data_IF_415970707800
#
_entry.id   IF_415970707800
#
_cell.length_a   1.000
_cell.length_b   1.000
_cell.length_c   1.000
_cell.angle_alpha   90.00
_cell.angle_beta   90.00
_cell.angle_gamma   90.00
#
_symmetry.space_group_name_H-M   'P 1'
#
loop_
_entity.id
_entity.type
_entity.pdbx_description
1 polymer ?
#
# COMPACT_ATOMS: atom_id res chain seq x y z
N UNK A 1 -16.24 31.65 17.48
CA UNK A 1 -14.98 31.27 16.87
C UNK A 1 -14.00 30.64 18.31
N UNK A 2 -13.75 29.54 17.97
CA UNK A 2 -12.58 29.14 19.16
C UNK A 2 -11.07 29.34 19.03
N UNK A 3 -10.34 29.45 19.53
CA UNK A 3 -8.87 29.96 18.81
C UNK A 3 -8.58 29.03 17.91
N UNK A 4 -8.99 28.10 17.52
CA UNK A 4 -8.12 26.55 16.75
C UNK A 4 -9.16 27.27 15.40
N UNK A 5 -10.42 27.64 15.41
CA UNK A 5 -10.82 28.27 14.04
C UNK A 5 -9.94 29.10 13.55
N UNK A 6 -9.98 30.36 14.37
CA UNK A 6 -9.08 31.32 13.81
C UNK A 6 -7.75 31.03 13.08
N UNK A 7 -6.97 30.46 14.08
CA UNK A 7 -5.38 29.64 13.08
C UNK A 7 -5.43 28.79 12.28
N UNK A 8 -6.84 28.45 11.67
CA UNK A 8 -6.93 27.46 10.96
C UNK A 8 -7.27 28.64 9.68
N UNK A 9 -7.99 29.41 9.59
CA UNK A 9 -7.92 31.06 8.78
C UNK A 9 -6.89 31.53 8.44
N UNK A 10 -6.24 31.96 9.24
CA UNK A 10 -4.99 32.18 9.39
C UNK A 10 -4.26 31.42 8.10
N UNK A 11 -3.67 29.96 8.58
CA UNK A 11 -3.37 29.26 7.18
C UNK A 11 -3.39 29.26 5.86
N UNK A 12 -4.72 29.67 6.08
CA UNK A 12 -5.36 29.73 4.67
C UNK A 12 -5.22 31.11 4.05
N UNK A 13 -4.75 32.16 4.72
CA UNK A 13 -4.22 33.30 4.12
C UNK A 13 -3.24 33.67 4.11
N UNK A 14 -1.85 33.00 4.53
CA UNK A 14 -0.55 33.06 4.22
C UNK A 14 -0.42 31.62 3.39
N UNK A 15 -0.38 31.69 2.01
CA UNK A 15 -0.03 30.70 0.66
C UNK A 15 1.25 29.75 1.50
N UNK A 16 1.29 29.28 2.39
CA UNK A 16 2.49 28.14 3.10
C UNK A 16 0.98 26.98 3.06
N UNK A 17 0.97 26.36 1.90
CA UNK A 17 0.84 24.84 1.75
C UNK A 17 1.17 23.94 2.91
N UNK A 18 0.82 23.58 4.18
CA UNK A 18 0.78 22.83 5.11
C UNK A 18 -0.20 21.60 4.52
N UNK A 19 1.77 20.48 3.84
CA UNK A 19 0.96 19.23 3.59
C UNK A 19 0.04 18.61 4.45
N UNK A 20 -0.84 18.03 4.22
CA UNK A 20 -1.65 17.23 5.21
C UNK A 20 -0.93 15.97 5.29
N UNK A 21 -0.72 15.98 6.53
CA UNK A 21 -0.37 14.62 7.51
C UNK A 21 -0.83 13.34 8.27
N UNK A 22 -1.24 12.38 8.14
CA UNK A 22 -1.97 11.59 9.13
C UNK A 22 -1.08 10.78 9.59
N UNK A 23 -1.30 9.92 10.65
CA UNK A 23 -0.40 9.17 11.17
C UNK A 23 -0.74 8.50 12.57
N UNK A 24 -0.65 6.96 12.77
CA UNK A 24 -0.99 6.37 13.53
C UNK A 24 -0.84 5.01 14.43
N UNK A 25 -1.11 4.51 14.89
CA UNK A 25 -0.16 3.87 15.59
C UNK A 25 -1.24 2.10 16.49
N UNK A 26 -0.42 1.25 16.64
CA UNK A 26 -1.58 -0.03 17.41
C UNK A 26 -0.67 -1.02 17.92
N UNK A 27 -0.73 -1.96 18.84
CA UNK A 27 0.11 -3.06 19.22
C UNK A 27 -0.86 -4.50 19.19
N UNK A 28 -0.40 -5.35 19.12
CA UNK A 28 -1.05 -6.87 19.44
C UNK A 28 -0.97 -7.04 20.58
N UNK A 29 -2.45 -7.73 20.79
CA UNK A 29 -3.06 -8.28 22.59
C UNK A 29 -2.38 -9.28 22.77
N UNK A 30 -1.82 -10.19 21.94
CA UNK A 30 -1.27 -11.07 22.42
C UNK A 30 0.36 -11.08 22.31
N UNK A 31 1.16 -10.50 21.98
CA UNK A 31 2.27 -9.87 21.96
C UNK A 31 2.54 -8.20 21.70
N UNK A 32 2.81 -7.82 23.24
CA UNK A 32 3.19 -6.41 23.25
C UNK A 32 4.03 -5.75 22.54
N UNK A 33 5.04 -6.82 22.38
CA UNK A 33 5.74 -6.23 21.49
C UNK A 33 5.69 -6.11 19.95
N UNK A 34 5.05 -6.99 19.20
CA UNK A 34 4.49 -6.58 17.91
C UNK A 34 4.00 -5.28 17.83
N UNK A 35 4.24 -4.13 17.64
CA UNK A 35 3.85 -2.51 17.38
C UNK A 35 3.35 -2.29 15.43
N UNK A 36 2.42 -1.38 15.40
CA UNK A 36 2.77 -1.16 14.04
C UNK A 36 2.37 0.47 14.00
N UNK A 37 3.07 0.94 12.88
CA UNK A 37 2.37 2.66 13.02
C UNK A 37 2.87 2.92 11.68
N UNK A 38 1.87 3.98 11.68
CA UNK A 38 1.96 4.73 9.80
C UNK A 38 1.77 6.04 9.67
N UNK A 39 2.76 6.38 9.24
CA UNK A 39 2.64 7.50 8.82
C UNK A 39 2.52 7.92 6.93
N UNK A 40 1.35 9.11 6.68
CA UNK A 40 1.08 9.35 4.89
C UNK A 40 1.50 11.28 5.08
N UNK A 41 1.68 11.98 4.06
CA UNK A 41 2.14 12.52 3.82
C UNK A 41 1.65 13.38 2.09
N UNK A 42 0.64 13.78 1.83
CA UNK A 42 0.44 14.42 0.35
C UNK A 42 1.77 15.13 -0.08
N UNK A 43 1.61 14.88 -1.52
CA UNK A 43 2.83 15.12 -2.59
C UNK A 43 2.30 16.50 -3.03
N UNK A 44 3.58 16.73 -3.57
CA UNK A 44 3.28 18.21 -4.17
C UNK A 44 2.87 17.88 -5.44
N UNK A 45 2.24 17.00 -6.09
CA UNK A 45 1.16 16.92 -7.00
C UNK A 45 -0.14 17.83 -7.24
N UNK A 46 -0.61 17.87 -8.16
CA UNK A 46 -1.34 19.08 -8.34
C UNK A 46 -3.05 17.99 -8.15
N UNK A 47 -2.93 17.25 -7.22
CA UNK A 47 -4.10 16.56 -7.12
C UNK A 47 -4.10 16.46 -4.95
N UNK A 48 -5.59 16.21 -4.85
CA UNK A 48 -5.19 15.81 -3.10
C UNK A 48 -4.29 14.66 -2.71
N UNK A 49 -4.38 13.91 -1.89
CA UNK A 49 -3.87 12.70 -1.19
C UNK A 49 -4.61 11.88 -1.97
N UNK A 50 -4.33 10.84 -2.96
CA UNK A 50 -4.95 9.79 -3.13
C UNK A 50 -4.55 8.11 -2.55
N UNK A 51 -3.58 8.16 -1.93
CA UNK A 51 -3.07 7.29 -1.12
C UNK A 51 -4.13 7.44 0.49
N UNK A 52 -4.58 5.62 0.63
CA UNK A 52 -5.24 5.40 1.89
C UNK A 52 -4.48 4.23 2.44
N UNK A 53 -4.25 4.29 3.93
CA UNK A 53 -3.61 3.46 4.95
C UNK A 53 -4.98 2.99 5.75
N UNK A 54 -4.41 1.46 5.61
CA UNK A 54 -5.18 0.18 6.89
C UNK A 54 -4.45 -0.49 7.50
N UNK A 55 -4.83 0.12 9.11
CA UNK A 55 -3.24 -0.73 9.89
C UNK A 55 -4.19 -1.09 11.58
N UNK A 56 -4.45 -1.97 11.94
CA UNK A 56 -5.65 -2.56 12.93
C UNK A 56 -5.03 -3.84 13.33
N UNK A 57 -5.12 -4.33 14.75
CA UNK A 57 -5.38 -5.75 15.53
C UNK A 57 -6.64 -5.54 14.99
N UNK A 58 -6.92 -7.42 14.87
CA UNK A 58 -8.50 -7.48 14.72
C UNK A 58 -8.75 -9.26 15.70
N UNK A 59 -9.29 -9.51 16.49
CA UNK A 59 -9.89 -10.71 16.30
C UNK A 59 -10.66 -11.28 15.59
N UNK A 60 -10.41 -12.64 15.23
CA UNK A 60 -11.15 -13.10 14.35
C UNK A 60 -11.26 -14.73 15.07
N UNK A 61 -12.39 -14.95 15.76
CA UNK A 61 -12.90 -16.32 16.61
C UNK A 61 -11.87 -16.47 17.38
N UNK A 62 -11.29 -17.35 17.70
CA UNK A 62 -9.21 -17.82 18.13
C UNK A 62 -8.21 -17.27 18.00
N UNK A 63 -8.74 -16.33 16.61
CA UNK A 63 -7.21 -15.88 15.81
C UNK A 63 -6.92 -14.37 16.08
N UNK A 64 -5.43 -13.97 16.54
CA UNK A 64 -5.56 -12.60 16.24
C UNK A 64 -4.85 -12.47 14.83
N UNK A 65 -5.12 -11.33 14.25
CA UNK A 65 -4.86 -11.16 12.90
C UNK A 65 -4.51 -9.49 13.44
N UNK A 66 -3.42 -9.67 12.82
CA UNK A 66 -3.03 -8.40 12.20
C UNK A 66 -3.02 -7.52 10.53
N UNK A 67 -4.00 -6.63 10.63
CA UNK A 67 -3.93 -6.12 8.91
C UNK A 67 -3.60 -4.82 8.67
N UNK A 68 -2.74 -4.68 7.54
CA UNK A 68 -2.21 -3.88 7.23
C UNK A 68 -2.17 -3.49 5.43
N UNK A 69 -2.49 -2.19 5.19
CA UNK A 69 -2.65 -2.22 3.47
C UNK A 69 -2.64 -0.80 3.21
N UNK A 70 -1.56 -0.52 2.17
CA UNK A 70 -1.54 0.73 1.58
C UNK A 70 -2.39 0.76 0.33
N UNK A 71 -3.06 1.79 -0.24
CA UNK A 71 -3.72 1.83 -1.35
C UNK A 71 -3.30 2.94 -2.10
N UNK A 72 -2.38 2.92 -2.79
CA UNK A 72 -1.60 3.91 -3.36
C UNK A 72 -2.99 4.21 -4.91
N UNK A 73 -3.81 5.55 -4.77
CA UNK A 73 -4.94 5.82 -5.70
C UNK A 73 -4.23 6.70 -6.91
N UNK A 74 -4.81 6.30 -7.80
CA UNK A 74 -4.61 7.28 -9.06
C UNK A 74 -6.06 7.60 -9.83
N UNK A 75 -5.92 8.88 -10.12
CA UNK A 75 -7.26 9.67 -10.54
C UNK A 75 -8.40 9.24 -10.23
N UNK A 76 -8.71 8.76 -9.00
CA UNK A 76 -9.62 9.00 -7.96
C UNK A 76 -9.08 8.64 -6.76
N UNK A 77 -10.10 8.81 -5.61
CA UNK A 77 -9.75 9.08 -4.12
C UNK A 77 -10.69 7.78 -3.95
N UNK A 78 -12.02 7.38 -4.46
CA UNK A 78 -12.82 6.63 -4.19
C UNK A 78 -12.93 4.89 -4.42
N UNK A 79 -11.89 4.77 -4.89
CA UNK A 79 -11.41 3.35 -5.29
C UNK A 79 -10.54 2.88 -4.29
N UNK A 80 -9.32 3.50 -3.91
CA UNK A 80 -8.57 3.16 -2.53
C UNK A 80 -9.18 3.11 -1.54
N UNK A 81 -10.42 4.19 -1.18
CA UNK A 81 -11.25 4.42 -0.25
C UNK A 81 -12.19 2.91 -0.05
N UNK A 82 -12.48 2.54 -1.09
CA UNK A 82 -13.43 1.38 -1.33
C UNK A 82 -12.67 0.73 -1.16
N UNK A 83 -11.36 0.36 -1.50
CA UNK A 83 -10.36 -0.85 -0.89
C UNK A 83 -10.27 -0.91 0.46
N UNK A 84 -9.94 0.02 1.21
CA UNK A 84 -10.01 0.24 2.44
C UNK A 84 -10.60 -0.01 3.34
N UNK A 85 -11.92 0.23 3.10
CA UNK A 85 -13.52 -0.46 3.77
C UNK A 85 -13.73 -1.50 3.43
N UNK A 86 -13.33 -2.43 2.55
CA UNK A 86 -14.12 -3.61 2.02
C UNK A 86 -13.03 -4.82 1.80
N UNK A 87 -11.83 -4.46 1.23
CA UNK A 87 -11.16 -5.81 0.66
C UNK A 87 -10.71 -6.68 1.64
N UNK A 88 -10.55 -5.87 3.39
CA UNK A 88 -10.00 -6.93 4.16
C UNK A 88 -11.01 -7.91 4.46
N UNK A 89 -12.31 -7.54 4.36
CA UNK A 89 -13.51 -8.08 5.02
C UNK A 89 -14.03 -9.33 3.62
N UNK A 90 -13.14 -8.54 2.43
CA UNK A 90 -14.11 -9.63 1.29
C UNK A 90 -12.92 -10.83 1.66
N UNK A 91 -11.59 -10.50 1.89
CA UNK A 91 -10.82 -11.22 1.73
C UNK A 91 -11.19 -12.41 3.58
N UNK A 92 -11.18 -11.98 4.39
CA UNK A 92 -11.51 -12.98 5.66
C UNK A 92 -13.26 -13.53 5.37
N UNK A 93 -13.70 -13.35 4.45
CA UNK A 93 -15.51 -13.87 4.22
C UNK A 93 -14.96 -14.87 2.88
N UNK A 94 -13.60 -14.84 2.69
CA UNK A 94 -13.87 -16.12 1.52
C UNK A 94 -14.28 -17.68 2.74
N UNK A 95 -14.47 -18.58 1.90
CA UNK A 95 -15.21 -19.95 2.71
C UNK A 95 -13.95 -21.01 2.94
N UNK A 96 -12.60 -20.34 2.37
CA UNK A 96 -11.29 -21.48 2.20
C UNK A 96 -10.19 -20.47 3.03
N UNK A 97 -10.49 -19.36 3.54
CA UNK A 97 -9.38 -18.36 4.01
C UNK A 97 -8.66 -19.13 4.70
N UNK A 98 -8.80 -19.95 5.55
CA UNK A 98 -7.76 -20.37 6.70
C UNK A 98 -7.56 -21.85 6.27
N UNK A 99 -8.33 -22.44 4.94
CA UNK A 99 -7.85 -23.71 4.40
C UNK A 99 -6.79 -23.12 3.19
N UNK A 100 -6.78 -22.30 2.31
CA UNK A 100 -6.27 -22.13 1.03
C UNK A 100 -6.36 -20.67 1.07
N UNK A 101 -5.13 -19.97 1.98
CA UNK A 101 -5.71 -18.53 2.31
C UNK A 101 -4.87 -17.81 1.16
N UNK A 102 -4.12 -18.13 0.14
CA UNK A 102 -3.77 -17.98 -1.05
C UNK A 102 -4.82 -17.64 -2.05
N UNK A 103 -5.14 -18.76 -2.32
CA UNK A 103 -6.64 -18.64 -3.14
C UNK A 103 -7.68 -18.21 -3.19
N UNK A 104 -8.20 -17.92 -1.50
CA UNK A 104 -8.59 -17.20 -0.84
C UNK A 104 -8.45 -15.75 -1.19
N UNK A 105 -7.17 -14.89 -0.85
CA UNK A 105 -6.89 -13.77 -1.10
C UNK A 105 -6.82 -13.79 -2.80
N UNK A 106 -7.13 -14.24 -3.48
CA UNK A 106 -6.94 -13.98 -4.97
C UNK A 106 -7.88 -14.34 -5.30
N UNK A 107 -9.13 -14.63 -5.17
CA UNK A 107 -10.25 -14.22 -5.12
C UNK A 107 -10.90 -13.30 -4.89
N UNK A 108 -10.99 -13.07 -3.37
CA UNK A 108 -10.89 -11.86 -2.86
C UNK A 108 -10.59 -10.54 -3.78
N UNK A 109 -9.45 -10.72 -4.36
CA UNK A 109 -8.79 -9.40 -5.11
C UNK A 109 -9.84 -9.42 -5.82
N UNK A 110 -9.74 -10.59 -7.02
CA UNK A 110 -10.96 -10.19 -7.97
C UNK A 110 -12.37 -9.93 -7.97
N UNK A 111 -12.94 -10.96 -7.04
CA UNK A 111 -14.42 -10.55 -6.79
C UNK A 111 -14.42 -8.93 -6.16
N UNK A 112 -13.66 -8.28 -5.43
CA UNK A 112 -13.79 -6.55 -4.94
C UNK A 112 -13.33 -5.59 -6.00
N UNK A 113 -12.97 -6.19 -7.05
CA UNK A 113 -12.67 -5.46 -8.63
C UNK A 113 -13.61 -5.81 -9.09
N UNK A 114 -14.08 -6.71 -9.18
CA UNK A 114 -15.17 -7.26 -10.22
C UNK A 114 -16.12 -5.83 -9.62
N UNK A 115 -16.67 -6.13 -8.26
CA UNK A 115 -17.63 -5.05 -7.87
C UNK A 115 -17.27 -3.62 -8.27
N UNK A 116 -15.63 -3.28 -7.91
CA UNK A 116 -15.76 -1.98 -8.09
C UNK A 116 -15.75 -1.36 -9.96
N UNK A 117 -15.72 -2.77 -10.90
CA UNK A 117 -15.85 -2.47 -12.12
C UNK A 117 -17.34 -2.26 -12.32
N UNK A 118 -18.59 -2.68 -11.76
CA UNK A 118 -19.37 -2.73 -12.06
C UNK A 118 -19.95 -1.61 -11.26
N UNK A 119 -19.27 -0.60 -10.61
CA UNK A 119 -19.82 0.44 -9.46
C UNK A 119 -19.31 1.60 -10.30
N UNK A 120 -18.42 1.38 -11.69
CA UNK A 120 -17.42 2.60 -11.83
C UNK A 120 -17.86 3.77 -12.14
N UNK A 121 -19.35 4.05 -12.32
CA UNK A 121 -20.21 5.12 -12.93
C UNK A 121 -19.98 5.97 -11.20
N UNK A 122 -20.12 5.06 -10.32
CA UNK A 122 -20.39 5.95 -8.56
C UNK A 122 -18.97 5.95 -8.57
N UNK A 123 -17.82 4.94 -8.62
CA UNK A 123 -16.73 5.41 -8.20
C UNK A 123 -15.55 5.91 -8.91
N UNK A 124 -15.83 6.22 -10.61
CA UNK A 124 -14.77 6.90 -10.96
C UNK A 124 -13.65 5.83 -11.97
N UNK A 125 -13.67 6.88 -12.72
CA UNK A 125 -12.60 6.32 -13.93
C UNK A 125 -11.07 5.52 -13.31
N UNK A 126 -10.61 6.28 -12.45
CA UNK A 126 -9.04 5.63 -12.02
C UNK A 126 -9.14 4.62 -11.64
N UNK A 127 -8.05 4.23 -10.62
CA UNK A 127 -7.56 3.34 -9.90
C UNK A 127 -6.89 2.82 -8.92
N UNK A 128 -6.64 1.91 -7.79
CA UNK A 128 -5.58 1.88 -7.15
C UNK A 128 -4.71 0.54 -7.25
N UNK A 129 -3.46 0.78 -6.67
CA UNK A 129 -2.72 -0.28 -6.14
C UNK A 129 -3.14 -0.93 -4.68
N UNK A 130 -2.27 -2.29 -4.75
CA UNK A 130 -2.72 -2.35 -3.59
C UNK A 130 -1.67 -3.43 -2.82
N UNK A 131 -0.85 -2.86 -1.32
CA UNK A 131 -0.38 -4.26 -1.02
C UNK A 131 -0.87 -4.31 0.60
N UNK A 132 -1.04 -5.76 0.72
CA UNK A 132 -1.26 -6.05 1.95
C UNK A 132 -0.53 -6.93 2.78
N UNK A 133 -1.05 -6.88 3.62
CA UNK A 133 0.26 -8.01 4.68
C UNK A 133 -1.34 -8.39 5.52
N UNK A 134 -1.60 -9.50 6.19
CA UNK A 134 -2.07 -10.09 7.15
C UNK A 134 -1.50 -11.40 7.48
N UNK A 135 -0.79 -10.62 9.10
CA UNK A 135 0.06 -11.45 10.02
C UNK A 135 -1.18 -12.09 11.27
N UNK A 136 -0.79 -13.50 11.16
CA UNK A 136 -2.05 -14.43 11.91
C UNK A 136 -0.74 -15.07 13.18
N UNK A 137 -1.86 -14.53 14.31
CA UNK A 137 -1.45 -14.92 15.50
C UNK A 137 -0.11 -14.87 15.93
N UNK A 138 0.42 -13.87 15.18
CA UNK A 138 1.93 -12.97 14.88
C UNK A 138 2.84 -13.42 14.81
N UNK A 139 2.73 -14.60 14.25
CA UNK A 139 3.45 -16.04 13.45
C UNK A 139 3.81 -16.07 12.10
N UNK A 140 2.50 -15.86 10.92
CA UNK A 140 2.96 -16.07 9.97
C UNK A 140 2.36 -14.63 9.47
N UNK A 141 3.30 -14.27 8.31
CA UNK A 141 2.63 -13.37 7.53
C UNK A 141 2.58 -13.32 6.06
N UNK A 142 1.16 -13.38 5.66
CA UNK A 142 1.20 -13.09 4.16
C UNK A 142 1.05 -11.69 3.77
N UNK A 143 1.90 -11.60 2.38
CA UNK A 143 1.05 -10.52 1.68
C UNK A 143 1.22 -10.79 0.39
N UNK A 144 0.05 -10.21 0.01
CA UNK A 144 -0.59 -9.67 -1.28
C UNK A 144 -0.21 -8.82 -2.49
N UNK A 145 0.31 -8.53 -3.61
CA UNK A 145 0.28 -7.41 -3.50
C UNK A 145 -0.21 -6.65 -5.58
N UNK A 146 -1.07 -6.09 -6.05
CA UNK A 146 -1.33 -5.30 -7.04
C UNK A 146 -0.84 -3.80 -7.11
N UNK A 147 0.14 -3.99 -8.32
CA UNK A 147 0.48 -2.67 -8.80
C UNK A 147 1.94 -2.41 -8.17
N UNK A 148 2.43 -1.42 -7.79
CA UNK A 148 3.62 -1.13 -7.26
C UNK A 148 4.06 0.01 -6.18
N UNK A 149 3.58 -0.38 -5.55
CA UNK A 149 3.42 -0.34 -4.21
C UNK A 149 3.99 -1.93 -3.77
N UNK A 150 5.16 -1.65 -2.35
CA UNK A 150 5.70 -2.69 -2.03
C UNK A 150 5.78 -3.30 -0.87
N UNK A 151 5.92 -4.19 -0.32
CA UNK A 151 6.32 -4.99 1.18
C UNK A 151 7.75 -5.61 0.99
N UNK A 152 8.55 -4.84 2.10
CA UNK A 152 10.04 -5.29 2.53
C UNK A 152 10.64 -6.10 3.92
N UNK A 153 10.49 -6.69 4.11
CA UNK A 153 11.20 -7.18 5.24
C UNK A 153 12.17 -7.26 6.15
N UNK A 154 12.64 -6.59 7.16
CA UNK A 154 14.18 -6.88 7.74
C UNK A 154 14.54 -8.30 8.48
N UNK A 155 15.30 -8.87 8.18
CA UNK A 155 15.87 -9.78 8.80
C UNK A 155 17.07 -9.91 8.73
N UNK A 156 18.00 -9.73 10.37
CA UNK A 156 19.04 -9.73 10.86
C UNK A 156 19.78 -8.52 10.10
N UNK A 157 18.89 -7.95 10.13
CA UNK A 157 19.46 -6.34 8.95
C UNK A 157 19.63 -6.31 7.90
N UNK A 158 19.10 -7.29 7.16
CA UNK A 158 18.75 -7.08 5.85
C UNK A 158 17.61 -7.07 5.91
N UNK A 159 17.89 -6.47 4.09
CA UNK A 159 16.26 -5.98 3.35
C UNK A 159 16.04 -7.49 2.46
N UNK A 160 14.85 -7.75 2.71
CA UNK A 160 14.19 -8.98 2.01
C UNK A 160 13.22 -8.55 1.31
N UNK A 161 12.90 -8.12 -0.30
CA UNK A 161 11.13 -7.71 -0.61
C UNK A 161 10.24 -8.57 -0.52
N UNK A 162 8.84 -8.57 -0.15
CA UNK A 162 8.72 -9.77 -0.24
C UNK A 162 7.14 -9.71 -1.41
N UNK A 163 6.86 -8.71 -1.34
CA UNK A 163 5.79 -8.30 -2.86
C UNK A 163 6.58 -8.47 -4.55
N UNK A 164 6.13 -8.72 -5.48
CA UNK A 164 6.34 -8.34 -6.65
C UNK A 164 5.78 -6.89 -7.51
N UNK A 165 6.70 -5.91 -7.55
CA UNK A 165 5.90 -4.35 -8.55
C UNK A 165 5.90 -5.35 -9.77
N UNK A 166 4.79 -4.47 -10.08
CA UNK A 166 4.00 -5.04 -11.24
C UNK A 166 4.25 -3.90 -12.50
N UNK A 167 5.42 -3.67 -12.59
CA UNK A 167 6.28 -2.87 -14.03
C UNK A 167 5.48 -3.35 -15.23
N UNK A 168 4.64 -2.30 -15.94
CA UNK A 168 4.46 -2.48 -17.42
C UNK A 168 5.38 -3.35 -18.25
N UNK A 169 7.11 -3.04 -18.10
CA UNK A 169 8.13 -3.21 -19.04
C UNK A 169 8.14 -5.10 -18.05
N UNK A 170 8.33 -5.16 -16.97
CA UNK A 170 8.19 -6.64 -16.78
C UNK A 170 7.15 -7.89 -16.89
N UNK A 171 5.82 -6.94 -17.15
CA UNK A 171 4.18 -7.66 -17.62
C UNK A 171 4.42 -7.63 -19.11
N UNK A 172 5.16 -6.76 -19.82
CA UNK A 172 5.10 -6.64 -21.63
C UNK A 172 4.64 -7.55 -22.29
N UNK A 173 4.86 -8.86 -21.96
CA UNK A 173 3.92 -9.97 -22.94
C UNK A 173 2.75 -10.44 -22.50
N UNK A 174 2.48 -10.44 -21.26
CA UNK A 174 1.16 -10.73 -20.71
C UNK A 174 0.53 -9.41 -21.26
N UNK A 175 0.67 -8.28 -21.50
CA UNK A 175 0.10 -7.31 -21.48
C UNK A 175 -0.31 -7.23 -23.19
N UNK A 176 0.86 -7.80 -24.32
CA UNK A 176 0.81 -7.77 -25.72
C UNK A 176 -0.17 -8.88 -26.01
N UNK A 177 -0.15 -10.27 -25.12
CA UNK A 177 -0.93 -11.08 -25.62
C UNK A 177 -2.57 -10.87 -25.41
N UNK A 178 -2.67 -10.22 -24.64
CA UNK A 178 -4.42 -9.27 -24.37
C UNK A 178 -4.31 -8.27 -25.54
N UNK A 179 -4.07 -7.72 -26.46
CA UNK A 179 -3.92 -6.84 -27.43
C UNK A 179 -3.82 -5.72 -26.81
N UNK A 180 -3.11 -5.02 -25.53
CA UNK A 180 -2.26 -4.02 -25.16
C UNK A 180 -1.09 -3.69 -26.04
N UNK A 181 -0.25 -2.90 -25.69
CA UNK A 181 1.30 -2.66 -25.89
C UNK A 181 1.60 -1.46 -24.59
N UNK A 182 3.23 -1.62 -24.81
CA UNK A 182 3.68 -0.87 -23.70
C UNK A 182 4.42 0.23 -24.38
N UNK A 183 4.22 1.40 -24.23
CA UNK A 183 5.24 2.46 -24.70
C UNK A 183 5.37 3.22 -23.22
N UNK A 184 7.02 4.25 -23.71
CA UNK A 184 7.53 5.26 -22.80
C UNK A 184 6.79 6.44 -23.03
N UNK A 185 6.29 6.73 -24.19
CA UNK A 185 5.64 7.84 -24.29
C UNK A 185 4.20 8.25 -23.38
N UNK A 186 3.95 9.01 -22.95
CA UNK A 186 4.99 10.62 -23.10
C UNK A 186 6.62 10.18 -21.61
N UNK A 187 7.19 10.84 -22.00
CA UNK A 187 8.63 10.70 -21.49
C UNK A 187 9.51 9.43 -21.90
N UNK A 188 10.11 8.90 -20.36
CA UNK A 188 10.90 7.51 -20.03
C UNK A 188 10.48 6.84 -19.42
N UNK A 189 9.15 6.53 -19.04
CA UNK A 189 8.06 5.69 -17.69
C UNK A 189 7.47 4.88 -18.68
N UNK A 190 7.72 3.60 -18.28
CA UNK A 190 6.90 2.22 -19.47
C UNK A 190 5.13 2.39 -18.99
N UNK A 191 4.52 2.61 -19.74
CA UNK A 191 3.14 3.03 -19.88
C UNK A 191 2.37 1.45 -20.64
N UNK A 192 1.27 1.18 -19.92
CA UNK A 192 0.30 0.07 -20.41
C UNK A 192 -0.77 1.46 -21.36
N UNK A 193 -0.53 0.81 -22.40
CA UNK A 193 -1.38 1.83 -23.32
C UNK A 193 -1.08 3.16 -23.67
N UNK A 194 0.38 3.71 -23.33
CA UNK A 194 0.54 4.87 -23.89
C UNK A 194 -0.09 5.53 -21.99
N UNK A 195 -0.76 4.82 -21.31
CA UNK A 195 -1.35 6.03 -19.96
C UNK A 195 -0.83 5.52 -18.56
N UNK A 196 -1.15 4.28 -18.61
CA UNK A 196 -0.81 3.62 -17.09
C UNK A 196 0.54 2.73 -16.85
N UNK A 197 0.97 3.46 -15.56
CA UNK A 197 2.46 3.51 -15.33
C UNK A 197 2.31 1.96 -14.59
N UNK A 198 1.91 1.33 -14.53
CA UNK A 198 1.58 -0.09 -13.52
C UNK A 198 0.73 -0.86 -14.72
N UNK A 199 1.23 -2.37 -14.59
CA UNK A 199 0.86 -3.25 -15.43
C UNK A 199 -0.53 -3.48 -14.37
N UNK A 200 -0.78 -3.91 -12.96
CA UNK A 200 -2.26 -4.35 -12.46
C UNK A 200 -2.19 -3.31 -11.31
N UNK A 201 -3.62 -3.27 -11.38
CA UNK A 201 -4.63 -2.01 -10.94
C UNK A 201 -6.13 -2.23 -10.44
N UNK A 202 -6.39 -2.48 -9.13
CA UNK A 202 -7.82 -2.22 -9.09
C UNK A 202 -8.89 -0.84 -9.82
N UNK A 203 -9.70 -1.01 -10.15
CA UNK A 203 -10.48 -0.44 -11.17
C UNK A 203 -10.05 -0.36 -12.60
N UNK A 204 -9.56 0.97 -13.25
CA UNK A 204 -8.91 1.21 -14.46
C UNK A 204 -9.87 0.66 -15.36
N UNK A 205 -11.41 0.50 -14.95
CA UNK A 205 -12.62 0.19 -16.13
C UNK A 205 -12.36 0.43 -17.66
N UNK A 206 -11.27 1.57 -18.09
CA UNK A 206 -11.30 1.18 -20.04
C UNK A 206 -9.83 0.89 -20.31
N UNK A 207 -8.79 0.30 -19.20
CA UNK A 207 -7.72 -0.13 -19.56
C UNK A 207 -8.10 -1.62 -18.98
N UNK A 208 -8.78 -2.13 -18.73
CA UNK A 208 -9.18 -3.50 -18.05
C UNK A 208 -8.97 -4.60 -18.56
N UNK A 209 -9.17 -4.76 -19.71
CA UNK A 209 -8.91 -5.88 -21.05
C UNK A 209 -7.35 -5.69 -21.17
N UNK A 210 -6.34 -5.47 -20.47
CA UNK A 210 -4.99 -5.21 -20.75
C UNK A 210 -4.32 -5.17 -19.56
N UNK A 211 -5.08 -5.15 -18.25
CA UNK A 211 -4.50 -4.65 -16.82
C UNK A 211 -5.49 -6.16 -16.31
N UNK A 212 -4.50 -6.94 -15.09
CA UNK A 212 -4.62 -7.71 -14.14
C UNK A 212 -5.14 -7.20 -12.82
N UNK A 213 -5.64 -7.66 -12.12
CA UNK A 213 -6.10 -7.48 -10.22
C UNK A 213 -5.85 -8.83 -9.45
N UNK A 214 -5.08 -9.65 -10.27
CA UNK A 214 -4.32 -11.09 -9.67
C UNK A 214 -3.41 -10.53 -8.42
N UNK A 215 -3.19 -10.62 -7.22
CA UNK A 215 -2.23 -10.87 -7.10
C UNK A 215 -1.29 -11.58 -6.73
N UNK A 216 0.35 -11.60 -6.99
CA UNK A 216 1.18 -12.38 -6.53
C UNK A 216 1.40 -12.02 -4.82
N UNK A 217 1.44 -13.52 -4.36
CA UNK A 217 1.05 -13.56 -2.68
C UNK A 217 2.19 -14.41 -2.45
N UNK A 218 3.15 -14.19 -1.12
CA UNK A 218 4.20 -14.37 -0.63
C UNK A 218 3.52 -14.51 0.99
N UNK A 219 4.11 -15.49 1.24
CA UNK A 219 4.13 -16.12 2.96
C UNK A 219 5.58 -16.51 3.98
N UNK A 220 5.80 -15.48 4.63
CA UNK A 220 6.74 -15.39 5.52
C UNK A 220 6.30 -15.83 6.74
N UNK A 221 7.70 -16.61 7.55
CA UNK A 221 7.65 -17.40 8.77
C UNK A 221 8.01 -16.10 9.83
N UNK A 222 7.19 -15.49 10.70
CA UNK A 222 8.00 -14.68 11.83
C UNK A 222 8.74 -15.52 12.56
N UNK A 223 10.05 -14.96 12.69
CA UNK A 223 10.96 -15.64 13.54
C UNK A 223 12.08 -14.89 14.44
N UNK A 224 12.41 -15.45 15.30
CA UNK A 224 13.95 -14.59 16.39
C UNK A 224 14.84 -14.00 15.19
N UNK A 225 14.74 -14.11 14.00
CA UNK A 225 15.35 -12.93 13.71
C UNK A 225 15.00 -11.88 12.73
N UNK A 226 13.82 -11.91 12.49
CA UNK A 226 12.80 -11.27 12.04
C UNK A 226 12.31 -9.76 12.52
N UNK A 227 13.16 -8.66 12.31
CA UNK A 227 12.88 -7.45 13.34
C UNK A 227 11.72 -6.12 13.00
N UNK A 228 11.11 -6.06 11.66
CA UNK A 228 10.19 -5.39 11.44
C UNK A 228 9.79 -5.69 9.69
N UNK A 229 8.60 -5.27 9.04
CA UNK A 229 8.28 -5.29 7.82
C UNK A 229 7.91 -3.66 7.50
N UNK A 230 8.13 -3.22 5.95
CA UNK A 230 7.86 -2.05 5.60
C UNK A 230 6.62 -2.25 4.56
N UNK A 231 5.55 -1.59 4.60
CA UNK A 231 4.87 -1.52 3.37
C UNK A 231 4.86 0.03 2.96
N UNK A 232 5.19 0.38 1.81
CA UNK A 232 5.16 1.72 1.62
C UNK A 232 4.14 1.63 0.06
N UNK A 233 3.53 3.07 -0.38
CA UNK A 233 3.34 3.40 -1.77
C UNK A 233 5.18 3.75 -2.17
N UNK A 234 4.85 3.78 -3.79
CA UNK A 234 6.02 4.09 -4.40
C UNK A 234 6.62 5.50 -4.28
N UNK A 235 6.07 6.52 -3.66
CA UNK A 235 6.33 7.43 -3.14
C UNK A 235 7.65 7.44 -2.28
N UNK A 236 8.29 6.24 -1.56
CA UNK A 236 9.34 5.61 -0.92
C UNK A 236 10.31 5.35 -1.68
N UNK A 237 9.36 3.82 -2.86
CA UNK A 237 10.40 3.23 -3.64
C UNK A 237 11.02 3.75 -4.73
N UNK A 238 10.67 4.59 -5.05
CA UNK A 238 11.08 5.69 -6.53
C UNK A 238 12.64 6.72 -5.83
N UNK A 239 12.59 6.80 -4.73
CA UNK A 239 13.78 7.54 -4.12
C UNK A 239 14.61 6.61 -2.97
N UNK A 240 13.95 5.51 -2.65
CA UNK A 240 14.70 4.58 -1.56
C UNK A 240 14.87 3.45 -2.41
N UNK A 241 16.37 2.67 -2.28
CA UNK A 241 16.38 1.19 -2.07
C UNK A 241 15.52 0.26 -0.54
N UNK A 242 15.57 -0.88 -1.61
CA UNK A 242 15.11 -1.74 -0.17
C UNK A 242 15.82 -1.61 1.24
N UNK A 243 17.26 -1.59 0.81
CA UNK A 243 18.25 -1.52 2.19
C UNK A 243 18.78 -0.24 2.74
N UNK A 244 18.46 0.82 1.67
CA UNK A 244 18.34 2.09 2.43
C UNK A 244 16.91 1.85 3.14
N UNK A 245 15.84 1.89 2.90
CA UNK A 245 14.61 2.39 3.71
C UNK A 245 14.77 1.13 5.13
N UNK A 246 15.36 -0.08 5.07
CA UNK A 246 15.81 -0.74 6.24
C UNK A 246 16.96 -0.06 7.02
N UNK A 247 17.79 0.45 6.60
CA UNK A 247 18.73 0.99 7.22
C UNK A 247 18.84 2.59 8.27
N UNK A 248 17.51 3.02 6.84
CA UNK A 248 17.21 4.28 7.77
C UNK A 248 15.95 4.12 9.10
N UNK A 249 15.64 3.07 9.26
CA UNK A 249 14.55 2.58 10.51
C UNK A 249 14.65 1.19 11.45
N UNK A 250 16.08 0.94 11.06
CA UNK A 250 16.29 -0.27 11.75
C UNK A 250 16.72 -0.27 13.15
N UNK A 251 17.44 1.33 13.64
CA UNK A 251 17.79 1.40 14.85
C UNK A 251 15.76 2.33 15.57
N UNK A 252 15.12 1.99 15.25
CA UNK A 252 13.92 2.79 16.00
C UNK A 252 13.22 1.98 16.21
N UNK A 253 12.98 2.30 17.53
CA UNK A 253 11.94 1.75 18.46
C UNK A 253 10.66 1.82 18.26
N UNK A 254 10.28 2.81 18.36
CA UNK A 254 8.85 3.24 17.92
C UNK A 254 8.14 3.37 16.44
N UNK A 255 7.54 2.25 16.30
CA UNK A 255 7.27 1.98 14.55
C UNK A 255 6.44 3.27 13.97
N UNK A 256 5.39 4.16 14.64
CA UNK A 256 5.20 5.24 13.89
C UNK A 256 6.91 6.33 14.15
N UNK A 257 7.13 6.47 15.05
CA UNK A 257 8.64 7.23 14.38
C UNK A 257 9.69 6.27 13.31
N UNK A 258 9.35 5.44 12.90
CA UNK A 258 10.06 4.18 11.61
C UNK A 258 8.90 5.09 10.27
N UNK A 259 7.95 4.94 10.85
CA UNK A 259 7.32 5.08 9.20
C UNK A 259 7.49 7.06 9.07
N UNK A 260 7.37 7.77 10.41
CA UNK A 260 7.73 9.10 9.63
C UNK A 260 8.89 9.37 9.28
N UNK A 261 9.97 9.22 9.76
CA UNK A 261 11.02 9.15 9.28
C UNK A 261 11.75 8.57 8.01
N UNK A 262 10.81 7.93 7.24
CA UNK A 262 10.89 7.22 6.03
C UNK A 262 10.21 8.19 5.39
N UNK A 263 8.89 8.58 5.46
CA UNK A 263 8.44 9.63 4.89
C UNK A 263 9.09 10.86 4.52
N UNK A 264 10.10 11.30 5.45
CA UNK A 264 10.66 12.74 5.82
C UNK A 264 11.97 12.49 4.97
N UNK A 265 12.30 10.94 4.84
CA UNK A 265 14.18 10.75 4.35
C UNK A 265 13.47 10.71 2.70
N UNK A 266 12.35 10.24 2.28
CA UNK A 266 11.56 10.19 0.91
C UNK A 266 11.27 11.89 0.57
N UNK A 267 11.05 12.63 1.29
CA UNK A 267 10.78 14.02 0.97
C UNK A 267 12.11 14.54 0.96
N UNK A 268 12.94 14.69 1.53
CA UNK A 268 14.44 15.05 1.61
C UNK A 268 15.59 14.62 0.16
N UNK A 269 15.37 13.21 -0.08
CA UNK A 269 15.52 12.60 -1.26
C UNK A 269 14.94 13.40 -2.73
N UNK A 270 13.98 14.21 -2.25
CA UNK A 270 12.90 14.87 -3.69
C UNK A 270 11.69 14.13 -4.29
N UNK A 271 10.90 13.36 -3.36
CA UNK A 271 9.59 12.54 -3.66
C UNK A 271 8.89 13.73 -3.89
N UNK A 272 7.53 13.40 -4.78
CA UNK A 272 7.35 14.43 -5.45
C UNK A 272 5.77 13.84 -5.51
N UNK A 273 5.37 12.52 -4.83
CA UNK A 273 4.68 11.93 -5.14
C UNK A 273 3.76 11.66 -3.85
N UNK A 274 2.55 11.57 -3.95
CA UNK A 274 2.26 11.05 -2.48
C UNK A 274 2.64 10.02 -1.40
N UNK A 275 3.09 9.87 -0.03
CA UNK A 275 3.97 9.35 0.59
C UNK A 275 3.47 8.22 1.88
N UNK A 276 2.46 7.07 1.57
CA UNK A 276 2.62 6.49 2.72
C UNK A 276 3.31 5.18 3.12
N UNK A 277 3.54 5.06 4.27
CA UNK A 277 3.99 3.86 4.96
C UNK A 277 3.79 3.44 5.94
N UNK A 278 3.65 2.07 6.38
CA UNK A 278 3.26 1.26 7.55
C UNK A 278 4.63 0.46 8.10
N UNK A 279 5.14 0.57 9.02
CA UNK A 279 5.85 0.05 9.98
C UNK A 279 5.76 -0.75 10.94
N UNK A 280 5.60 -2.41 10.51
CA UNK A 280 5.29 -3.40 11.66
C UNK A 280 6.67 -3.74 12.67
N UNK A 281 6.65 -3.51 13.45
CA UNK A 281 8.06 -3.95 14.33
C UNK A 281 7.53 -5.51 15.01
N UNK A 282 8.32 -6.59 14.96
CA UNK A 282 8.27 -7.73 15.65
C UNK A 282 9.03 -7.76 16.65
N UNK A 283 9.78 -6.58 17.28
CA UNK A 283 10.57 -6.30 18.31
C UNK A 283 11.17 -4.87 18.69
#
# INVERSE_FOLDING_TARGET
MTGKEILLKMKEKVGLSSSTSETGKGKSRMDKHITHGYHTVEGKSLHAMEDFVFAQFKQVDDKELGLFAIFDGHLSREIPDYLRSHLFDNILNEPDFWTETENAIRRAYRNTDAKILEKAVDLGKGGSTAVTAILIDCQKLLVANVGDSRAVICKNGLAKQLSVDHEPNKEKQNIENRGGFVSNFPGDVARVDGQLAVARAFGDKSLKVHLSSEPDVAVEIIDDDTEFAILASDGIWKVMSNQEAVDCVKDKKDARSAAKCLNEEALARGSSDDISCIVVKFK
#
